data_IF_174447651914
#
_entry.id   IF_174447651914
#
_cell.length_a   1.000
_cell.length_b   1.000
_cell.length_c   1.000
_cell.angle_alpha   90.00
_cell.angle_beta   90.00
_cell.angle_gamma   90.00
#
_symmetry.space_group_name_H-M   'P 1'
#
loop_
_entity.id
_entity.type
_entity.pdbx_description
1 polymer ?
#
# COMPACT_ATOMS: atom_id res chain seq x y z
N UNK A 1 -20.84 17.18 -3.91
CA UNK A 1 -19.36 16.33 -3.68
C UNK A 1 -19.35 16.50 -5.04
N UNK A 2 -18.05 16.66 -5.24
CA UNK A 2 -17.40 16.31 -6.70
C UNK A 2 -17.67 15.17 -7.02
N UNK A 3 -17.98 15.04 -8.63
CA UNK A 3 -18.21 13.87 -9.34
C UNK A 3 -16.48 13.23 -9.58
N UNK A 4 -16.21 12.03 -8.73
CA UNK A 4 -15.05 11.79 -8.77
C UNK A 4 -14.11 10.92 -9.82
N UNK A 5 -15.35 10.65 -10.83
CA UNK A 5 -14.68 10.61 -11.98
C UNK A 5 -14.20 11.97 -12.96
N UNK A 6 -14.58 13.28 -12.42
CA UNK A 6 -13.98 14.44 -13.26
C UNK A 6 -12.59 14.62 -12.61
N UNK A 7 -12.39 14.19 -11.85
CA UNK A 7 -11.13 14.69 -10.89
C UNK A 7 -9.94 14.01 -11.76
N UNK A 8 -8.63 14.86 -12.10
CA UNK A 8 -7.82 15.06 -13.21
C UNK A 8 -7.17 13.45 -12.73
N UNK A 9 -6.98 13.17 -11.64
CA UNK A 9 -6.13 11.30 -10.89
C UNK A 9 -7.19 10.89 -11.58
N UNK A 10 -8.55 10.41 -11.69
CA UNK A 10 -9.13 9.34 -12.35
C UNK A 10 -8.62 8.91 -13.35
N UNK A 11 -8.22 9.27 -14.18
CA UNK A 11 -7.73 8.08 -15.91
C UNK A 11 -6.53 7.89 -15.44
N UNK A 12 -5.34 8.23 -14.24
CA UNK A 12 -4.31 7.59 -13.73
C UNK A 12 -4.78 6.39 -13.30
N UNK A 13 -5.73 5.87 -12.48
CA UNK A 13 -6.27 4.82 -11.86
C UNK A 13 -7.15 3.99 -12.78
N UNK A 14 -7.91 4.45 -13.49
CA UNK A 14 -9.07 4.13 -14.60
C UNK A 14 -8.64 4.35 -16.33
N UNK A 15 -7.35 4.50 -16.89
CA UNK A 15 -7.24 4.26 -17.53
C UNK A 15 -7.69 3.14 -18.76
N UNK A 16 -8.60 4.12 -19.91
CA UNK A 16 -9.15 3.00 -20.85
C UNK A 16 -8.36 2.45 -22.01
N UNK A 17 -7.30 3.34 -21.87
CA UNK A 17 -6.24 2.39 -22.64
C UNK A 17 -4.74 2.71 -22.21
N UNK A 18 -3.22 2.49 -22.29
CA UNK A 18 -2.09 2.82 -22.00
C UNK A 18 -0.60 2.06 -23.17
N UNK A 19 -0.34 2.99 -23.06
CA UNK A 19 1.20 3.11 -23.66
C UNK A 19 2.44 2.60 -22.98
N UNK A 20 2.93 1.61 -23.38
CA UNK A 20 4.10 0.62 -22.62
C UNK A 20 5.47 1.22 -23.23
N UNK A 21 6.17 2.24 -22.87
CA UNK A 21 7.32 3.02 -23.97
C UNK A 21 8.52 2.51 -23.07
N UNK A 22 9.25 1.64 -23.54
CA UNK A 22 10.55 0.72 -23.19
C UNK A 22 10.20 -0.31 -22.91
N UNK A 23 8.68 -0.92 -23.08
CA UNK A 23 8.92 -2.37 -22.79
C UNK A 23 9.60 -3.64 -23.90
N UNK A 24 10.00 -4.53 -23.01
CA UNK A 24 10.66 -5.76 -23.38
C UNK A 24 9.65 -7.02 -23.06
N UNK A 25 10.25 -7.86 -24.44
CA UNK A 25 9.98 -9.32 -24.33
C UNK A 25 11.05 -10.16 -23.63
N UNK A 26 12.55 -9.58 -23.10
CA UNK A 26 13.42 -9.93 -22.62
C UNK A 26 12.99 -10.37 -20.93
N UNK A 27 13.03 -11.37 -20.95
CA UNK A 27 12.44 -11.65 -19.07
C UNK A 27 13.65 -10.96 -17.68
N UNK A 28 14.47 -11.01 -18.23
CA UNK A 28 15.73 -10.50 -17.26
C UNK A 28 15.32 -8.93 -17.44
N UNK A 29 14.90 -8.08 -18.15
CA UNK A 29 14.67 -6.71 -18.02
C UNK A 29 13.61 -6.29 -16.92
N UNK A 30 13.61 -5.37 -16.10
CA UNK A 30 12.39 -5.23 -15.15
C UNK A 30 11.26 -4.60 -15.78
N UNK A 31 11.83 -4.08 -17.26
CA UNK A 31 10.14 -3.57 -18.21
C UNK A 31 9.72 -4.83 -18.68
N UNK A 32 9.97 -5.89 -18.47
CA UNK A 32 9.33 -7.06 -19.07
C UNK A 32 7.43 -7.08 -18.16
N UNK A 33 7.65 -7.04 -17.19
CA UNK A 33 6.91 -7.11 -15.69
C UNK A 33 5.76 -5.46 -15.98
N UNK A 34 6.20 -4.93 -17.03
CA UNK A 34 4.84 -3.61 -17.49
C UNK A 34 3.86 -4.57 -18.29
N UNK A 35 4.39 -4.97 -19.25
CA UNK A 35 3.66 -6.08 -20.01
C UNK A 35 2.75 -7.64 -19.44
N UNK A 36 3.75 -7.63 -18.57
CA UNK A 36 2.89 -9.30 -17.91
C UNK A 36 2.20 -8.91 -16.79
N UNK A 37 2.66 -8.34 -16.08
CA UNK A 37 1.69 -7.80 -14.90
C UNK A 37 0.34 -7.83 -15.61
N UNK A 38 -0.21 -6.89 -16.61
CA UNK A 38 -1.38 -5.97 -17.03
C UNK A 38 -2.10 -7.24 -17.24
N UNK A 39 -0.85 -8.47 -18.44
CA UNK A 39 -2.26 -9.35 -19.16
C UNK A 39 -2.41 -10.25 -17.91
N UNK A 40 -1.83 -10.92 -16.83
CA UNK A 40 -1.39 -11.89 -15.41
C UNK A 40 -2.99 -11.24 -15.22
N UNK A 41 -2.93 -9.70 -14.49
CA UNK A 41 -4.07 -9.19 -13.97
C UNK A 41 -5.60 -9.03 -14.54
N UNK A 42 -5.26 -9.64 -15.93
CA UNK A 42 -6.68 -8.91 -16.90
C UNK A 42 -7.00 -7.90 -16.97
N UNK A 43 -6.06 -7.04 -16.87
CA UNK A 43 -6.72 -5.39 -17.54
C UNK A 43 -7.10 -5.48 -18.93
N UNK A 44 -8.24 -5.11 -18.64
CA UNK A 44 -9.24 -5.29 -19.97
C UNK A 44 -8.78 -4.26 -21.34
N UNK A 45 -8.28 -3.19 -20.95
CA UNK A 45 -8.31 -1.82 -21.91
C UNK A 45 -7.15 -2.66 -22.92
N UNK A 46 -6.72 -1.49 -23.99
CA UNK A 46 -5.73 -2.04 -25.40
C UNK A 46 -4.74 -1.30 -24.32
N UNK A 47 -4.25 -2.13 -24.97
CA UNK A 47 -2.40 -2.20 -24.19
C UNK A 47 -1.74 -1.88 -25.48
N UNK A 48 -0.27 -0.77 -25.56
CA UNK A 48 0.23 -0.24 -26.83
C UNK A 48 1.59 -0.10 -26.43
N UNK A 49 2.51 -1.54 -26.64
CA UNK A 49 3.86 -1.41 -26.03
C UNK A 49 4.54 -0.95 -27.34
N UNK A 50 5.22 0.10 -27.10
CA UNK A 50 6.13 1.25 -27.65
C UNK A 50 7.40 0.49 -27.99
N UNK A 51 8.06 -0.33 -28.55
CA UNK A 51 9.89 -0.52 -29.03
C UNK A 51 10.39 -0.50 -30.50
N UNK A 52 11.58 0.30 -30.41
CA UNK A 52 12.01 0.49 -31.66
C UNK A 52 12.20 -0.84 -32.87
N UNK A 53 12.53 -1.86 -32.37
CA UNK A 53 12.90 -2.86 -33.53
C UNK A 53 11.69 -3.77 -32.84
N UNK A 54 11.20 -3.65 -32.32
CA UNK A 54 10.23 -5.25 -31.55
C UNK A 54 8.72 -5.16 -32.48
N UNK A 55 8.12 -6.08 -32.93
CA UNK A 55 7.02 -5.85 -34.25
C UNK A 55 5.47 -6.12 -32.66
N UNK A 56 5.86 -7.38 -31.77
CA UNK A 56 5.18 -7.80 -30.75
C UNK A 56 6.16 -8.25 -29.80
N UNK A 57 5.24 -7.74 -28.57
CA UNK A 57 5.61 -7.60 -27.11
C UNK A 57 4.60 -9.05 -26.31
N UNK A 58 5.08 -10.16 -25.98
CA UNK A 58 4.01 -10.98 -24.94
C UNK A 58 2.94 -11.63 -26.32
N UNK A 59 2.96 -11.57 -27.14
CA UNK A 59 1.58 -11.62 -28.33
C UNK A 59 0.80 -10.22 -28.46
N UNK A 60 1.02 -9.01 -28.21
CA UNK A 60 0.75 -7.55 -28.46
C UNK A 60 1.56 -6.93 -29.50
N UNK A 61 0.69 -6.80 -30.44
CA UNK A 61 1.42 -6.26 -31.30
C UNK A 61 2.19 -4.46 -30.86
N UNK A 62 3.48 -4.59 -30.98
CA UNK A 62 4.42 -2.82 -30.93
C UNK A 62 4.76 -2.13 -31.46
N UNK A 63 4.51 -1.16 -31.02
CA UNK A 63 4.54 0.08 -31.94
C UNK A 63 6.12 1.23 -32.18
N UNK A 64 6.44 1.01 -33.88
CA UNK A 64 8.13 1.74 -33.22
C UNK A 64 7.77 2.77 -32.33
N UNK A 65 7.18 3.70 -32.55
CA UNK A 65 6.92 5.13 -32.14
C UNK A 65 5.42 5.37 -31.24
N UNK A 66 4.96 6.42 -30.46
CA UNK A 66 3.77 6.65 -30.28
C UNK A 66 2.95 6.89 -30.93
N UNK A 67 3.49 7.75 -32.18
CA UNK A 67 2.90 8.32 -33.11
C UNK A 67 2.22 7.46 -34.40
N UNK A 68 2.74 6.55 -34.40
CA UNK A 68 2.32 5.52 -34.84
C UNK A 68 1.11 4.69 -34.57
N UNK A 69 0.48 4.73 -33.18
CA UNK A 69 -0.45 4.10 -32.64
C UNK A 69 -1.88 5.41 -32.81
N UNK A 70 -2.68 4.26 -33.84
CA UNK A 70 -3.73 4.74 -34.28
C UNK A 70 -4.41 5.86 -33.02
N UNK A 71 -5.17 5.40 -32.07
CA UNK A 71 -5.51 6.06 -30.87
C UNK A 71 -4.94 6.45 -30.30
N UNK A 72 -5.01 7.68 -29.34
CA UNK A 72 -4.64 8.63 -28.38
C UNK A 72 -4.66 7.48 -27.11
N UNK A 73 -3.58 7.35 -26.68
CA UNK A 73 -3.71 6.35 -25.08
C UNK A 73 -4.31 7.20 -23.76
N UNK A 74 -4.74 7.23 -23.43
CA UNK A 74 -5.35 7.47 -21.92
C UNK A 74 -3.99 7.98 -21.43
N UNK A 75 -3.17 6.88 -20.89
CA UNK A 75 -2.31 6.72 -19.80
C UNK A 75 -0.95 6.62 -20.57
N UNK A 76 0.48 7.39 -20.27
CA UNK A 76 1.68 6.37 -21.23
C UNK A 76 2.43 6.45 -19.98
N UNK A 77 3.44 5.75 -20.05
CA UNK A 77 4.37 4.81 -19.28
C UNK A 77 5.69 4.72 -19.72
N UNK A 78 6.66 6.17 -19.88
CA UNK A 78 7.64 6.11 -20.42
C UNK A 78 9.13 5.24 -19.47
N UNK A 79 9.07 4.39 -19.64
CA UNK A 79 9.85 3.38 -18.85
C UNK A 79 11.15 3.15 -19.42
N UNK A 80 12.21 4.44 -20.21
CA UNK A 80 13.26 4.15 -20.60
C UNK A 80 14.12 5.29 -19.73
N UNK A 81 15.60 5.16 -20.44
CA UNK A 81 16.67 5.91 -19.59
C UNK A 81 16.39 7.50 -19.65
N UNK A 82 16.78 8.21 -18.51
CA UNK A 82 16.46 9.41 -18.48
C UNK A 82 17.41 10.47 -19.54
N UNK A 83 18.22 9.85 -20.47
CA UNK A 83 18.61 11.27 -21.39
C UNK A 83 17.15 10.68 -22.79
N UNK A 84 16.84 9.94 -22.89
CA UNK A 84 15.54 9.28 -23.76
C UNK A 84 14.66 10.15 -23.38
N UNK A 85 14.18 10.09 -21.91
CA UNK A 85 12.65 10.43 -21.61
C UNK A 85 12.29 12.08 -21.62
N UNK A 86 13.13 12.78 -22.17
CA UNK A 86 12.11 14.26 -22.36
C UNK A 86 11.72 14.51 -23.73
N UNK A 87 12.65 13.80 -24.98
CA UNK A 87 12.14 13.77 -26.11
C UNK A 87 10.90 12.58 -26.49
N UNK A 88 10.78 11.92 -25.46
CA UNK A 88 9.59 10.99 -25.66
C UNK A 88 8.16 11.63 -24.92
N UNK A 89 8.41 12.22 -23.73
CA UNK A 89 7.58 12.70 -23.61
C UNK A 89 6.99 14.53 -24.49
N UNK A 90 7.81 14.68 -25.06
CA UNK A 90 7.21 15.66 -26.32
C UNK A 90 6.36 14.62 -27.55
N UNK A 91 7.28 13.61 -27.54
CA UNK A 91 6.37 12.67 -28.69
C UNK A 91 4.83 12.32 -28.06
N UNK A 92 4.71 11.99 -26.86
CA UNK A 92 3.22 12.55 -25.80
C UNK A 92 2.39 12.97 -26.33
N UNK A 93 3.29 14.19 -25.82
CA UNK A 93 2.73 15.41 -25.76
C UNK A 93 2.18 16.04 -27.29
N UNK A 94 2.64 15.76 -28.55
CA UNK A 94 2.50 15.61 -29.65
C UNK A 94 1.21 14.55 -30.49
N UNK A 95 1.35 13.43 -29.85
CA UNK A 95 0.47 12.57 -29.98
C UNK A 95 -1.05 13.21 -28.89
N UNK A 96 -0.90 14.16 -28.23
CA UNK A 96 -2.07 14.34 -27.52
C UNK A 96 -2.47 14.00 -26.20
N UNK A 97 -1.72 13.00 -25.58
CA UNK A 97 -1.56 11.68 -24.71
C UNK A 97 -1.54 12.55 -23.01
N UNK A 98 -2.71 13.04 -22.33
CA UNK A 98 -2.50 14.18 -21.13
C UNK A 98 -1.85 13.64 -20.32
N UNK A 99 -1.64 12.16 -19.85
CA UNK A 99 -1.41 11.61 -18.63
C UNK A 99 -0.15 10.72 -18.72
N UNK A 100 0.63 10.85 -18.15
CA UNK A 100 2.22 10.34 -18.22
C UNK A 100 2.63 10.13 -16.93
N UNK A 101 3.32 9.01 -16.79
CA UNK A 101 4.12 8.38 -15.64
C UNK A 101 5.86 8.42 -16.60
N UNK A 102 6.55 9.20 -15.52
CA UNK A 102 7.86 9.19 -15.78
C UNK A 102 8.73 7.93 -14.78
N UNK A 103 9.16 6.85 -15.12
CA UNK A 103 9.66 5.89 -14.35
C UNK A 103 11.32 5.83 -14.29
N UNK A 104 12.07 6.89 -15.11
CA UNK A 104 13.53 7.05 -15.28
C UNK A 104 14.01 7.16 -13.99
N UNK A 105 14.63 6.72 -12.84
CA UNK A 105 15.31 8.27 -11.97
C UNK A 105 16.79 9.00 -12.83
N UNK A 106 17.23 9.68 -12.07
CA UNK A 106 18.34 10.40 -12.89
C UNK A 106 17.94 11.76 -12.93
N UNK A 107 17.61 12.76 -12.08
CA UNK A 107 16.78 13.81 -11.96
C UNK A 107 17.43 14.72 -10.90
N UNK A 108 16.64 15.20 -10.08
CA UNK A 108 16.45 15.98 -9.32
C UNK A 108 17.69 15.16 -7.87
N UNK A 109 17.59 13.79 -7.79
CA UNK A 109 18.27 12.78 -6.97
C UNK A 109 19.79 13.05 -7.22
N UNK A 110 20.10 13.13 -8.44
CA UNK A 110 21.67 13.26 -8.78
C UNK A 110 22.30 14.73 -8.90
N UNK A 111 21.77 15.68 -8.48
CA UNK A 111 21.98 16.89 -8.38
C UNK A 111 21.99 17.98 -9.00
N UNK A 112 22.67 19.03 -9.49
CA UNK A 112 22.39 20.06 -10.12
C UNK A 112 21.77 19.77 -11.56
N UNK A 113 22.58 19.43 -12.07
CA UNK A 113 22.23 18.99 -13.45
C UNK A 113 20.66 18.37 -13.71
N UNK A 114 20.91 17.51 -12.89
CA UNK A 114 19.45 16.49 -12.76
C UNK A 114 18.19 17.26 -12.50
N UNK A 115 18.71 18.37 -11.56
CA UNK A 115 17.65 19.07 -11.16
C UNK A 115 16.70 19.97 -12.07
N UNK A 116 18.33 20.66 -13.02
CA UNK A 116 17.92 21.39 -13.87
C UNK A 116 16.83 20.55 -15.16
N UNK A 117 17.25 19.73 -15.79
CA UNK A 117 16.62 18.64 -16.46
C UNK A 117 15.32 18.54 -15.84
N UNK A 118 14.95 18.25 -15.02
CA UNK A 118 13.52 18.08 -14.68
C UNK A 118 12.75 18.89 -14.33
N UNK A 119 13.35 20.48 -13.69
CA UNK A 119 12.54 21.64 -14.07
C UNK A 119 12.34 22.24 -15.56
N UNK A 120 12.97 21.76 -16.37
CA UNK A 120 12.71 21.80 -18.02
C UNK A 120 11.72 21.11 -18.35
N UNK A 121 11.22 19.87 -17.78
CA UNK A 121 10.39 18.98 -18.19
C UNK A 121 9.33 19.25 -17.38
N UNK A 122 8.95 19.43 -15.90
CA UNK A 122 7.87 20.45 -15.35
C UNK A 122 7.75 21.68 -16.05
N UNK A 123 8.73 22.65 -16.81
CA UNK A 123 8.25 23.50 -17.51
C UNK A 123 7.01 23.10 -19.00
N UNK A 124 7.61 22.18 -19.76
CA UNK A 124 6.55 21.29 -20.67
C UNK A 124 5.57 21.01 -20.00
N UNK A 125 5.10 20.08 -18.89
CA UNK A 125 4.43 19.56 -18.98
C UNK A 125 3.22 20.31 -18.67
N UNK A 126 3.50 21.65 -17.67
CA UNK A 126 2.67 22.72 -17.37
C UNK A 126 2.31 23.47 -18.63
N UNK A 127 3.18 23.80 -19.53
CA UNK A 127 2.66 24.67 -21.13
C UNK A 127 1.65 23.93 -21.58
N UNK A 128 1.79 22.14 -21.81
CA UNK A 128 1.14 21.33 -22.49
C UNK A 128 -0.03 20.85 -21.80
N UNK A 129 -0.25 21.40 -20.47
CA UNK A 129 -1.74 20.86 -19.92
C UNK A 129 -1.74 19.26 -19.58
N UNK A 130 -0.85 18.51 -19.46
CA UNK A 130 -0.18 17.37 -19.30
C UNK A 130 -0.44 17.09 -18.12
N UNK A 131 -0.67 16.21 -17.50
CA UNK A 131 0.05 15.74 -15.48
C UNK A 131 0.80 14.96 -15.63
N UNK A 132 1.92 14.38 -14.84
CA UNK A 132 2.97 13.97 -15.00
C UNK A 132 2.89 13.08 -13.17
N UNK A 133 3.17 11.56 -13.37
CA UNK A 133 3.89 11.38 -11.97
C UNK A 133 5.02 10.83 -12.23
N UNK A 134 5.86 11.02 -10.90
CA UNK A 134 7.47 11.04 -11.38
C UNK A 134 8.07 12.45 -11.62
N UNK A 135 9.12 12.29 -11.85
CA UNK A 135 10.25 11.32 -12.45
C UNK A 135 10.85 10.40 -11.18
N UNK A 136 11.17 8.76 -11.81
CA UNK A 136 11.79 8.21 -10.68
C UNK A 136 10.57 7.20 -9.81
N UNK A 137 9.56 7.68 -10.59
CA UNK A 137 7.95 6.56 -10.10
C UNK A 137 7.70 5.23 -10.79
N UNK A 138 7.16 4.47 -10.06
CA UNK A 138 6.42 3.23 -10.72
C UNK A 138 4.87 2.92 -10.27
N UNK A 139 4.00 3.50 -10.62
CA UNK A 139 2.83 3.64 -10.33
C UNK A 139 2.19 3.86 -11.58
N UNK A 140 0.67 3.58 -11.72
CA UNK A 140 -0.39 3.35 -10.65
C UNK A 140 -0.43 1.89 -10.56
N UNK A 141 -1.17 1.26 -9.48
CA UNK A 141 -1.64 -0.38 -9.76
C UNK A 141 -2.74 0.19 -9.46
N UNK A 142 -4.33 -0.61 -9.35
CA UNK A 142 -5.37 -0.75 -8.82
C UNK A 142 -6.25 -2.14 -9.52
N UNK A 143 -6.23 -3.15 -8.41
CA UNK A 143 -6.34 -4.18 -8.48
C UNK A 143 -7.94 -4.51 -9.17
N UNK A 144 -8.75 -3.43 -8.89
CA UNK A 144 -10.07 -3.55 -9.58
C UNK A 144 -10.65 -3.51 -11.35
N UNK A 145 -9.33 -2.78 -11.34
CA UNK A 145 -9.27 -3.47 -13.18
C UNK A 145 -7.62 -3.79 -13.30
N UNK A 146 -7.32 -4.24 -12.62
CA UNK A 146 -5.99 -5.49 -13.26
C UNK A 146 -4.93 -4.57 -13.59
N UNK A 147 -4.99 -2.97 -13.14
CA UNK A 147 -3.54 -2.24 -13.51
C UNK A 147 -2.43 -2.18 -12.48
N UNK A 148 -1.76 -2.52 -13.09
CA UNK A 148 -0.33 -2.57 -12.36
C UNK A 148 1.12 -2.26 -12.86
N UNK A 149 1.33 -1.00 -12.89
CA UNK A 149 2.49 -0.39 -13.52
C UNK A 149 4.11 -1.09 -12.09
N UNK A 150 4.50 -1.60 -12.61
CA UNK A 150 5.30 -1.93 -11.46
C UNK A 150 6.94 -3.18 -11.90
N UNK A 151 8.09 -2.90 -11.38
CA UNK A 151 9.11 -3.60 -12.25
C UNK A 151 9.28 -5.04 -11.78
N UNK A 152 8.01 -5.05 -11.13
CA UNK A 152 8.23 -6.80 -10.41
C UNK A 152 7.02 -7.58 -10.66
N UNK A 153 7.19 -8.61 -10.63
CA UNK A 153 5.81 -9.86 -10.94
C UNK A 153 5.19 -9.69 -9.88
N UNK A 154 3.96 -9.30 -10.73
CA UNK A 154 2.76 -9.14 -9.82
C UNK A 154 1.51 -10.23 -10.10
N UNK A 155 0.86 -10.98 -9.42
CA UNK A 155 0.37 -12.28 -10.44
C UNK A 155 -0.83 -12.40 -9.27
N UNK A 156 -0.66 -12.06 -7.92
CA UNK A 156 -1.67 -11.76 -7.24
C UNK A 156 -2.08 -10.36 -6.74
N UNK A 157 -3.30 -9.34 -7.06
CA UNK A 157 -3.41 -8.42 -6.26
C UNK A 157 -4.87 -8.58 -5.57
N UNK A 158 -5.13 -8.60 -4.21
CA UNK A 158 -6.49 -8.31 -3.82
C UNK A 158 -7.12 -7.13 -3.60
N UNK A 159 -8.02 -7.12 -4.48
CA UNK A 159 -8.72 -5.69 -3.71
C UNK A 159 -9.45 -5.78 -3.00
N UNK A 160 -9.42 -4.24 -2.20
CA UNK A 160 -9.67 -3.97 -0.59
C UNK A 160 -10.19 -2.41 -0.77
N UNK A 161 -10.16 -1.81 0.63
CA UNK A 161 -10.02 -0.65 0.91
C UNK A 161 -8.70 0.25 1.00
N UNK A 162 -7.71 -0.08 1.39
CA UNK A 162 -6.39 0.44 1.63
C UNK A 162 -5.64 0.67 0.43
N UNK A 163 -5.85 2.52 0.39
CA UNK A 163 -5.36 3.48 -1.09
C UNK A 163 -3.74 3.25 -0.16
N UNK A 164 -2.43 3.78 -0.86
CA UNK A 164 -1.47 3.73 -0.69
C UNK A 164 -0.93 5.19 -1.78
N UNK A 165 -0.16 6.24 -0.48
CA UNK A 165 0.57 7.34 -1.42
C UNK A 165 2.00 6.87 -1.21
N UNK A 166 3.36 6.75 -1.61
CA UNK A 166 4.21 6.39 -1.55
C UNK A 166 5.29 7.72 -2.42
N UNK A 167 6.34 8.41 -1.71
CA UNK A 167 7.36 9.11 -2.49
C UNK A 167 8.36 8.60 -3.11
N UNK A 168 9.06 6.89 -2.57
CA UNK A 168 9.69 6.37 -2.55
C UNK A 168 9.81 5.04 -3.43
N UNK A 169 10.32 4.08 -4.39
CA UNK A 169 10.32 3.12 -4.49
C UNK A 169 10.65 2.25 -3.27
N UNK A 170 10.56 2.37 -2.11
CA UNK A 170 11.03 1.64 -1.22
C UNK A 170 10.20 0.49 -0.73
N UNK A 171 8.97 0.51 -1.33
CA UNK A 171 7.79 -0.72 -1.20
C UNK A 171 7.53 -1.42 -2.38
N UNK A 172 8.55 -1.19 -3.28
CA UNK A 172 8.59 -1.77 -4.66
C UNK A 172 9.36 -3.62 -4.23
N UNK A 173 10.25 -3.82 -3.82
CA UNK A 173 10.60 -4.76 -3.87
C UNK A 173 9.75 -5.76 -2.55
N UNK A 174 9.28 -4.79 -1.55
CA UNK A 174 7.99 -5.59 -1.01
C UNK A 174 6.91 -6.18 -1.44
N UNK A 175 6.76 -5.58 -2.84
CA UNK A 175 5.28 -5.71 -3.22
C UNK A 175 4.93 -7.69 -3.20
N UNK A 176 5.65 -8.12 -3.48
CA UNK A 176 5.38 -9.60 -3.40
C UNK A 176 5.30 -10.12 -1.89
N UNK A 177 5.61 -9.57 -1.26
CA UNK A 177 5.73 -10.14 0.58
C UNK A 177 4.08 -9.57 0.80
N UNK A 178 4.37 -8.31 0.73
CA UNK A 178 3.15 -7.60 1.01
C UNK A 178 1.40 -8.14 0.37
N UNK A 179 1.57 -8.80 -0.87
CA UNK A 179 0.33 -9.02 -1.40
C UNK A 179 -0.01 -10.30 -1.51
N UNK A 180 1.06 -11.12 -0.94
CA UNK A 180 1.13 -12.82 -1.18
C UNK A 180 1.31 -13.37 0.55
N UNK A 181 2.40 -12.46 0.88
CA UNK A 181 2.50 -13.28 2.72
C UNK A 181 1.60 -12.33 3.35
N UNK A 182 1.76 -10.94 3.30
CA UNK A 182 0.63 -10.55 4.21
C UNK A 182 -0.83 -10.14 3.97
N UNK A 183 -1.00 -10.37 2.34
CA UNK A 183 -2.16 -11.16 2.37
C UNK A 183 -3.30 -9.37 2.37
N UNK A 184 -2.53 -8.13 1.82
CA UNK A 184 -2.72 -6.89 2.06
C UNK A 184 -3.91 -6.68 0.65
N UNK A 185 -4.76 -6.33 1.17
CA UNK A 185 -6.19 -5.78 0.30
C UNK A 185 -5.96 -4.44 -0.05
N UNK A 186 -5.25 -3.93 -1.51
CA UNK A 186 -5.34 -3.07 -1.59
C UNK A 186 -6.85 -2.23 -2.91
N UNK A 187 -6.86 -0.88 -2.25
CA UNK A 187 -7.49 0.14 -3.07
C UNK A 187 -7.17 0.59 -4.21
N UNK A 188 -5.65 1.24 -3.99
CA UNK A 188 -5.22 1.89 -5.24
C UNK A 188 -3.52 2.64 -4.61
N UNK A 189 -2.84 2.07 -5.02
CA UNK A 189 -1.50 3.02 -4.96
C UNK A 189 -0.73 3.62 -6.55
N UNK A 190 -0.36 4.88 -5.59
CA UNK A 190 0.57 5.90 -6.42
C UNK A 190 2.12 6.10 -5.87
N UNK A 191 3.24 5.68 -6.11
CA UNK A 191 4.23 6.51 -6.18
C UNK A 191 4.64 7.76 -7.14
N UNK A 192 4.75 8.42 -6.00
CA UNK A 192 5.03 9.95 -6.49
C UNK A 192 6.86 10.02 -6.98
N UNK A 193 7.62 9.61 -6.68
CA UNK A 193 8.67 9.84 -7.07
C UNK A 193 9.04 10.92 -6.92
N UNK A 194 10.05 12.19 -7.20
CA UNK A 194 10.31 13.34 -7.28
C UNK A 194 9.58 14.23 -7.22
N UNK A 195 7.98 14.17 -7.93
CA UNK A 195 6.82 14.72 -7.49
C UNK A 195 7.08 15.54 -8.38
N UNK A 196 7.81 16.06 -10.10
CA UNK A 196 8.13 17.00 -10.99
C UNK A 196 6.43 17.85 -10.91
N UNK A 197 5.60 17.56 -10.99
CA UNK A 197 4.16 17.49 -11.29
C UNK A 197 2.97 17.23 -10.13
N UNK A 198 2.63 16.00 -10.24
CA UNK A 198 1.82 15.49 -9.19
C UNK A 198 2.43 15.41 -8.09
N UNK A 199 2.11 15.50 -6.75
CA UNK A 199 2.41 16.03 -5.14
C UNK A 199 1.14 14.92 -4.42
N UNK A 200 1.69 14.32 -3.08
CA UNK A 200 1.02 13.87 -2.09
C UNK A 200 -0.46 14.75 -1.90
N UNK A 201 -0.35 16.26 -2.29
CA UNK A 201 -1.48 17.15 -1.88
C UNK A 201 -3.04 16.72 -2.94
N UNK A 202 -2.46 16.53 -4.27
CA UNK A 202 -3.39 15.49 -5.41
C UNK A 202 -3.57 14.97 -5.27
N UNK A 203 -2.56 13.70 -4.76
CA UNK A 203 -3.09 12.28 -4.56
C UNK A 203 -4.19 12.13 -3.38
N UNK A 204 -3.90 12.89 -2.49
CA UNK A 204 -5.17 13.26 -1.11
C UNK A 204 -6.52 13.59 -1.86
N UNK A 205 -6.59 14.40 -1.92
CA UNK A 205 -7.70 15.08 -2.70
C UNK A 205 -8.70 13.95 -3.65
N UNK A 206 -8.07 13.23 -4.45
CA UNK A 206 -8.21 12.30 -5.05
C UNK A 206 -9.06 10.94 -3.72
N UNK A 207 -8.18 10.52 -2.93
CA UNK A 207 -8.33 9.21 -2.29
C UNK A 207 -9.02 9.30 -0.91
N UNK A 208 -9.00 11.04 -0.13
CA UNK A 208 -9.97 11.25 0.63
C UNK A 208 -11.92 11.00 -0.02
N UNK A 209 -12.02 11.16 -1.72
CA UNK A 209 -13.22 11.48 -1.75
C UNK A 209 -13.49 10.47 -2.57
N UNK A 210 -12.41 9.31 -2.93
CA UNK A 210 -12.80 7.75 -3.71
C UNK A 210 -13.57 6.90 -2.40
N UNK A 211 -14.80 6.67 -3.08
CA UNK A 211 -15.93 5.51 -2.23
C UNK A 211 -15.52 4.41 -1.91
N UNK A 212 -14.11 3.85 -2.70
CA UNK A 212 -13.69 2.47 -2.56
C UNK A 212 -12.62 2.93 -1.46
N UNK A 213 -11.67 3.76 -0.87
CA UNK A 213 -10.97 4.01 -0.30
C UNK A 213 -11.15 4.45 0.92
N UNK A 214 -11.37 3.29 2.20
CA UNK A 214 -11.69 3.31 3.53
C UNK A 214 -10.54 3.21 4.43
N UNK A 215 -9.02 3.29 4.42
CA UNK A 215 -7.91 3.76 4.36
C UNK A 215 -6.93 4.53 3.64
N UNK A 216 -6.09 5.00 4.48
CA UNK A 216 -5.17 5.40 3.56
C UNK A 216 -3.42 5.63 3.88
N UNK A 217 -2.58 4.72 3.52
CA UNK A 217 -1.15 4.64 4.03
C UNK A 217 -0.65 5.66 3.33
N UNK A 218 0.05 6.85 3.94
CA UNK A 218 1.07 7.73 3.33
C UNK A 218 2.32 7.80 3.61
N UNK A 219 3.29 7.42 3.15
CA UNK A 219 5.25 7.32 3.31
C UNK A 219 5.60 8.79 2.30
N UNK A 220 5.74 9.42 3.19
CA UNK A 220 6.67 11.01 3.26
C UNK A 220 8.21 11.22 2.98
N UNK A 221 8.96 11.52 2.44
CA UNK A 221 10.34 12.21 2.71
C UNK A 221 10.20 13.99 2.79
N UNK A 222 9.34 14.49 1.85
CA UNK A 222 9.14 16.00 1.72
C UNK A 222 7.79 16.15 1.85
N UNK A 223 6.74 17.24 2.22
CA UNK A 223 6.01 18.14 1.64
C UNK A 223 6.13 18.82 0.48
N UNK A 224 5.59 18.69 -0.50
CA UNK A 224 5.75 19.57 -1.83
C UNK A 224 4.26 20.11 -2.09
N UNK A 225 3.60 20.02 -1.75
CA UNK A 225 2.53 20.15 -1.93
C UNK A 225 1.78 21.69 -1.13
N UNK A 226 0.50 22.53 -1.11
CA UNK A 226 -0.05 23.72 0.03
C UNK A 226 0.07 22.61 1.55
N UNK A 227 1.16 22.97 2.34
CA UNK A 227 0.85 22.34 3.48
C UNK A 227 -0.27 22.66 4.38
N UNK A 228 -0.99 23.60 4.46
CA UNK A 228 -2.57 23.68 5.32
C UNK A 228 -3.30 23.04 4.13
N UNK A 229 -3.64 22.63 3.06
CA UNK A 229 -4.32 22.14 2.24
C UNK A 229 -4.04 20.62 2.61
N UNK A 230 -2.77 20.50 2.45
CA UNK A 230 -2.47 18.83 3.36
C UNK A 230 -3.20 18.49 4.29
N UNK A 231 -3.28 19.32 5.72
CA UNK A 231 -3.46 18.93 6.97
C UNK A 231 -5.42 19.30 7.08
N UNK A 232 -5.43 20.05 6.08
CA UNK A 232 -7.27 20.23 5.57
C UNK A 232 -7.55 18.81 5.25
N UNK A 233 -6.57 18.44 4.46
CA UNK A 233 -7.30 16.72 3.81
C UNK A 233 -7.19 15.87 4.70
N UNK A 234 -6.00 16.07 5.69
CA UNK A 234 -6.61 14.43 6.76
C UNK A 234 -7.32 15.25 7.90
N UNK A 235 -7.82 15.77 7.98
CA UNK A 235 -9.08 16.25 8.67
C UNK A 235 -10.14 16.20 8.28
N UNK A 236 -10.30 16.43 7.45
CA UNK A 236 -11.22 15.85 6.26
C UNK A 236 -11.60 14.22 6.20
N UNK A 237 -10.40 13.61 6.07
CA UNK A 237 -10.51 12.20 6.33
C UNK A 237 -10.90 11.36 6.92
N UNK A 238 -10.51 11.76 8.03
CA UNK A 238 -11.06 11.63 9.58
C UNK A 238 -12.37 12.03 9.99
N UNK A 239 -12.85 13.24 9.27
CA UNK A 239 -14.12 13.42 9.26
C UNK A 239 -15.49 12.51 8.40
N UNK A 240 -14.54 12.33 7.65
CA UNK A 240 -15.07 11.27 6.53
C UNK A 240 -14.93 9.54 7.16
N UNK A 241 -14.15 8.88 8.63
CA UNK A 241 -14.08 8.00 8.61
C UNK A 241 -13.16 7.45 8.30
N UNK A 242 -12.11 7.80 7.35
CA UNK A 242 -11.18 7.69 6.68
C UNK A 242 -9.77 7.68 7.10
N UNK A 243 -8.97 6.23 8.17
CA UNK A 243 -8.04 6.76 8.51
C UNK A 243 -6.75 6.59 8.30
N UNK A 244 -6.13 8.01 8.42
CA UNK A 244 -4.85 7.84 7.77
C UNK A 244 -3.89 7.61 8.04
N UNK A 245 -2.82 6.82 8.04
CA UNK A 245 -1.43 6.38 8.41
C UNK A 245 -0.55 6.96 7.53
N UNK A 246 0.19 7.85 8.38
CA UNK A 246 1.80 8.71 7.68
C UNK A 246 3.10 8.18 8.81
N UNK A 247 4.12 7.62 7.78
CA UNK A 247 5.34 7.37 7.81
C UNK A 247 6.24 8.10 7.43
N UNK A 248 6.82 9.11 7.78
CA UNK A 248 7.81 10.25 7.82
C UNK A 248 8.84 9.85 8.05
N UNK A 249 9.67 9.51 6.61
CA UNK A 249 11.39 9.35 6.87
C UNK A 249 12.21 10.85 6.78
N UNK A 250 13.15 10.59 7.03
CA UNK A 250 14.45 11.75 7.28
C UNK A 250 13.68 12.21 8.75
N UNK A 251 13.24 11.96 9.19
CA UNK A 251 13.27 12.63 11.09
C UNK A 251 14.67 13.35 11.37
N UNK A 252 15.57 12.40 11.81
CA UNK A 252 16.96 12.86 12.38
C UNK A 252 17.10 13.95 11.27
N UNK A 253 19.02 14.78 12.18
CA UNK A 253 19.71 15.62 10.73
C UNK A 253 20.59 14.91 9.75
N UNK A 254 20.58 13.31 10.43
CA UNK A 254 21.10 12.19 9.54
C UNK A 254 20.07 11.57 8.70
N UNK A 255 18.77 11.30 8.84
CA UNK A 255 18.23 10.80 7.94
C UNK A 255 17.79 11.64 6.74
N UNK A 256 17.37 13.33 7.76
CA UNK A 256 17.09 14.78 6.34
C UNK A 256 18.25 14.27 5.53
N UNK A 257 19.46 14.52 5.88
CA UNK A 257 20.58 14.42 5.06
C UNK A 257 20.89 13.56 3.72
N UNK A 258 20.16 12.48 3.92
CA UNK A 258 20.08 10.79 3.46
C UNK A 258 18.94 11.34 2.34
N UNK A 259 18.26 11.77 3.36
CA UNK A 259 16.38 11.69 2.05
C UNK A 259 16.88 12.94 1.36
N UNK A 260 18.06 14.07 1.31
CA UNK A 260 17.94 14.97 0.38
C UNK A 260 19.04 14.64 -0.92
N UNK A 261 20.15 13.66 -0.59
CA UNK A 261 21.00 12.80 -1.16
C UNK A 261 19.91 11.72 -2.18
N UNK A 262 18.70 11.11 -1.33
CA UNK A 262 18.42 10.13 -2.62
C UNK A 262 17.04 11.00 -3.13
N UNK A 263 16.52 11.70 -3.14
CA UNK A 263 15.06 11.94 -3.47
C UNK A 263 15.49 13.81 -4.22
N UNK A 264 16.55 14.37 -3.27
CA UNK A 264 16.69 16.01 -3.43
C UNK A 264 15.74 16.88 -2.89
N UNK A 265 14.80 15.80 -2.25
CA UNK A 265 13.92 16.71 -1.14
C UNK A 265 15.19 17.57 0.16
N UNK A 266 14.34 18.72 -0.01
CA UNK A 266 14.98 19.19 0.85
C UNK A 266 13.81 19.39 2.28
N UNK A 267 14.53 18.21 3.29
CA UNK A 267 13.70 17.82 4.56
C UNK A 267 14.16 18.86 5.48
N UNK A 268 13.17 19.67 5.41
CA UNK A 268 13.26 21.09 6.74
C UNK A 268 11.73 20.60 7.09
N UNK A 269 12.13 20.93 9.23
CA UNK A 269 11.16 21.19 10.14
C UNK A 269 11.40 20.13 11.21
N UNK A 270 10.72 20.72 12.65
CA UNK A 270 10.66 19.88 13.67
C UNK A 270 9.79 18.82 13.43
N UNK A 271 10.34 17.54 13.99
CA UNK A 271 9.45 16.31 13.57
C UNK A 271 8.54 16.48 14.95
N UNK A 272 8.86 16.63 16.40
CA UNK A 272 7.81 16.80 16.93
C UNK A 272 6.97 17.82 16.75
N UNK A 273 6.16 18.82 16.24
CA UNK A 273 5.98 19.88 15.61
C UNK A 273 4.76 19.09 14.72
N UNK A 274 5.33 18.12 14.05
CA UNK A 274 5.44 17.50 12.31
C UNK A 274 4.44 16.62 13.39
N UNK A 275 4.97 15.76 14.48
CA UNK A 275 3.96 14.68 15.05
C UNK A 275 2.68 15.31 15.68
N UNK A 276 2.40 16.27 16.46
CA UNK A 276 1.47 17.20 17.25
C UNK A 276 0.73 17.07 16.44
N UNK A 277 0.95 18.03 15.07
CA UNK A 277 0.05 18.31 13.78
C UNK A 277 -0.46 17.22 13.42
N UNK A 278 -0.19 16.52 13.16
CA UNK A 278 -0.50 14.97 12.79
C UNK A 278 -1.71 14.42 13.93
N UNK A 279 -1.05 14.53 14.89
CA UNK A 279 -1.96 14.12 16.27
C UNK A 279 -3.62 14.77 15.92
N UNK A 280 -3.57 16.21 16.01
CA UNK A 280 -4.40 17.50 15.85
C UNK A 280 -5.23 17.11 15.25
N UNK A 281 -4.94 16.64 13.54
CA UNK A 281 -5.91 16.28 12.64
C UNK A 281 -6.06 15.04 12.64
N UNK A 282 -5.93 14.29 13.58
CA UNK A 282 -6.81 12.99 13.74
C UNK A 282 -5.79 11.73 12.87
N UNK A 283 -4.76 11.98 12.29
CA UNK A 283 -3.71 11.38 11.48
C UNK A 283 -3.06 10.41 12.28
N UNK A 284 -2.46 9.10 12.02
CA UNK A 284 -1.70 7.82 12.84
C UNK A 284 -0.17 7.96 12.65
N UNK A 285 0.32 8.43 13.12
CA UNK A 285 1.58 8.26 12.73
C UNK A 285 2.48 6.64 13.11
N UNK A 286 2.95 6.16 12.13
CA UNK A 286 4.20 5.09 12.33
C UNK A 286 5.26 5.12 12.26
N UNK A 287 6.18 4.44 13.39
CA UNK A 287 7.37 4.98 13.89
C UNK A 287 8.20 4.33 12.62
N UNK A 288 8.17 2.77 12.28
CA UNK A 288 8.53 1.96 11.32
C UNK A 288 8.19 1.76 10.30
N UNK A 289 8.62 1.28 9.44
CA UNK A 289 8.05 0.53 7.80
C UNK A 289 6.96 -0.88 8.65
N UNK A 290 7.67 -1.53 9.14
CA UNK A 290 6.87 -2.71 9.48
C UNK A 290 5.39 -2.20 10.29
N UNK A 291 5.56 -1.44 11.19
CA UNK A 291 4.85 -0.44 12.01
C UNK A 291 3.33 0.06 11.18
N UNK A 292 3.74 0.45 10.21
CA UNK A 292 2.86 1.51 8.97
C UNK A 292 2.21 0.24 7.99
N UNK A 293 2.79 -0.87 7.76
CA UNK A 293 2.18 -1.61 6.90
C UNK A 293 0.92 -2.69 7.65
N UNK A 294 1.55 -2.91 9.35
CA UNK A 294 0.69 -3.52 10.32
C UNK A 294 -0.75 -2.74 10.64
N UNK A 295 -0.83 -1.40 11.03
CA UNK A 295 -1.66 -0.44 11.37
C UNK A 295 -2.55 -0.25 9.75
N UNK A 296 -2.22 0.08 8.72
CA UNK A 296 -3.03 -0.23 7.71
C UNK A 296 -3.53 -1.27 7.20
N UNK A 297 -2.83 -2.06 7.34
CA UNK A 297 -3.71 -3.49 7.08
C UNK A 297 -4.35 -4.20 8.32
N UNK A 298 -4.15 -3.75 9.99
CA UNK A 298 -4.97 -3.86 10.42
C UNK A 298 -6.75 -3.03 10.67
N UNK A 299 -6.40 -1.52 10.11
CA UNK A 299 -7.32 -0.64 9.95
C UNK A 299 -8.15 -1.15 8.96
N UNK A 300 -8.03 -1.41 7.73
CA UNK A 300 -8.56 -2.39 6.69
C UNK A 300 -9.08 -3.67 6.63
N UNK A 301 -8.51 -4.13 7.60
CA UNK A 301 -9.44 -5.78 8.08
C UNK A 301 -10.69 -5.31 8.68
N UNK A 302 -10.45 -4.71 9.98
CA UNK A 302 -10.87 -4.01 10.91
C UNK A 302 -11.85 -2.75 10.72
N UNK A 303 -11.99 -2.39 9.38
CA UNK A 303 -13.01 -1.26 9.33
C UNK A 303 -14.24 -1.53 9.75
N UNK A 304 -15.42 -0.86 10.34
CA UNK A 304 -16.37 -0.80 10.87
C UNK A 304 -16.66 -1.71 12.47
N UNK A 305 -15.61 -2.19 12.61
CA UNK A 305 -15.30 -3.26 14.05
C UNK A 305 -14.85 -1.88 14.93
N UNK A 306 -16.08 -1.72 15.87
CA UNK A 306 -15.89 -1.18 17.05
C UNK A 306 -15.59 -2.01 18.04
N UNK A 307 -14.47 -2.22 18.86
CA UNK A 307 -14.50 -2.82 19.95
C UNK A 307 -15.11 -2.29 21.16
N UNK A 308 -15.84 -3.04 22.01
CA UNK A 308 -17.04 -2.95 23.23
C UNK A 308 -15.93 -2.11 24.08
N UNK A 309 -14.66 -2.71 24.12
CA UNK A 309 -14.11 -2.29 25.30
C UNK A 309 -12.62 -2.68 25.16
N UNK A 310 -11.58 -2.87 26.45
CA UNK A 310 -9.95 -3.29 26.17
C UNK A 310 -9.60 -4.57 26.47
N UNK A 311 -10.52 -5.52 27.17
CA UNK A 311 -10.44 -6.59 27.81
C UNK A 311 -9.65 -7.62 26.98
N UNK A 312 -8.73 -8.22 26.77
CA UNK A 312 -8.14 -8.87 25.65
C UNK A 312 -7.76 -10.14 26.10
N UNK A 313 -8.10 -11.49 25.48
CA UNK A 313 -7.41 -12.74 25.74
C UNK A 313 -6.59 -12.97 24.13
N UNK A 314 -5.16 -13.59 25.33
CA UNK A 314 -3.87 -14.01 24.76
C UNK A 314 -4.52 -15.59 24.70
N UNK A 315 -4.11 -15.97 23.48
CA UNK A 315 -3.89 -17.67 23.41
C UNK A 315 -2.85 -17.70 22.14
N UNK A 316 -1.62 -18.35 22.44
CA UNK A 316 -0.33 -18.47 21.68
C UNK A 316 0.09 -20.26 22.18
N UNK A 317 1.04 -20.81 20.97
CA UNK A 317 1.34 -22.17 21.09
C UNK A 317 2.51 -22.52 22.04
N UNK A 318 3.25 -21.47 21.98
CA UNK A 318 4.67 -21.16 22.68
C UNK A 318 4.38 -20.49 24.17
N UNK A 319 4.18 -21.43 25.69
CA UNK A 319 3.98 -20.81 26.64
C UNK A 319 4.85 -19.06 26.96
N UNK A 320 5.81 -19.14 26.44
CA UNK A 320 7.08 -18.04 26.78
C UNK A 320 6.42 -16.67 25.75
N UNK A 321 5.99 -16.83 24.99
CA UNK A 321 5.32 -15.82 24.09
C UNK A 321 3.67 -14.82 24.91
N UNK A 322 3.64 -15.83 25.10
CA UNK A 322 1.99 -15.59 25.89
C UNK A 322 2.47 -14.45 27.28
N UNK A 323 2.99 -14.61 27.89
CA UNK A 323 4.03 -13.85 28.92
C UNK A 323 4.57 -12.27 28.22
N UNK A 324 5.38 -12.45 26.90
CA UNK A 324 5.47 -11.35 26.36
C UNK A 324 4.53 -10.41 25.50
N UNK A 325 3.88 -11.07 25.53
CA UNK A 325 2.00 -10.72 24.60
C UNK A 325 1.20 -9.73 26.29
N UNK A 326 1.46 -10.56 27.41
CA UNK A 326 0.75 -9.90 28.44
C UNK A 326 1.26 -8.63 28.75
N UNK A 327 2.76 -8.36 29.26
CA UNK A 327 3.76 -7.56 29.05
C UNK A 327 3.23 -6.24 28.31
N UNK A 328 3.04 -6.79 26.85
CA UNK A 328 2.41 -5.59 25.60
C UNK A 328 1.14 -5.12 26.10
N UNK A 329 -0.10 -5.82 26.21
CA UNK A 329 -1.01 -5.49 26.48
C UNK A 329 -0.98 -4.46 27.61
N UNK A 330 0.05 -4.89 28.44
CA UNK A 330 -0.51 -3.64 29.63
C UNK A 330 0.13 -2.29 29.66
N UNK A 331 1.57 -2.48 28.52
CA UNK A 331 1.98 -1.71 28.03
C UNK A 331 1.43 -0.43 27.09
N UNK A 332 0.07 -0.90 26.38
CA UNK A 332 -0.82 -0.72 25.55
C UNK A 332 -2.26 -0.24 26.39
N UNK A 333 -2.09 -0.21 27.51
CA UNK A 333 -3.02 0.35 28.08
C UNK A 333 -4.45 -0.32 28.01
N UNK A 334 -4.26 -1.52 28.00
CA UNK A 334 -5.12 -2.71 27.39
C UNK A 334 -5.47 -3.66 28.74
N UNK A 335 -6.08 -4.34 29.26
CA UNK A 335 -6.42 -4.97 30.40
C UNK A 335 -6.54 -7.09 29.62
N UNK A 336 -6.01 -7.68 30.76
CA UNK A 336 -6.21 -8.77 30.47
C UNK A 336 -7.66 -9.20 30.89
N UNK A 337 -8.84 -10.18 29.97
CA UNK A 337 -9.60 -10.30 30.06
C UNK A 337 -9.66 -11.54 31.80
N UNK A 338 -10.93 -11.68 32.29
CA UNK A 338 -11.33 -12.55 32.90
C UNK A 338 -12.44 -13.43 31.97
N UNK A 339 -11.70 -14.37 31.91
CA UNK A 339 -12.61 -15.55 31.13
C UNK A 339 -13.82 -15.87 32.34
N UNK A 340 -15.00 -16.13 31.74
CA UNK A 340 -16.11 -16.80 32.43
C UNK A 340 -16.16 -18.46 32.85
N UNK A 341 -16.70 -18.60 34.07
CA UNK A 341 -16.45 -19.85 34.10
C UNK A 341 -17.22 -20.76 33.61
N UNK A 342 -18.45 -20.15 33.15
CA UNK A 342 -18.88 -20.55 32.01
C UNK A 342 -18.12 -21.44 30.67
N UNK A 343 -17.25 -20.47 30.22
CA UNK A 343 -16.48 -20.22 29.14
C UNK A 343 -15.41 -21.33 29.59
N UNK A 344 -14.88 -21.05 30.95
CA UNK A 344 -13.63 -22.17 31.15
C UNK A 344 -14.22 -23.61 31.21
N UNK A 345 -15.37 -23.82 31.55
CA UNK A 345 -15.92 -25.15 31.36
C UNK A 345 -16.23 -25.25 30.11
N UNK A 346 -16.79 -24.55 29.11
CA UNK A 346 -16.71 -25.04 27.87
C UNK A 346 -15.01 -25.92 27.12
N UNK A 347 -14.31 -24.97 27.52
CA UNK A 347 -12.77 -25.17 26.90
C UNK A 347 -12.03 -26.22 27.42
N UNK A 348 -13.00 -26.64 29.17
CA UNK A 348 -11.76 -28.06 29.80
C UNK A 348 -12.23 -29.74 28.89
N UNK A 349 -12.74 -29.86 28.07
CA UNK A 349 -12.79 -30.46 27.37
C UNK A 349 -11.86 -30.84 26.22
N UNK A 350 -11.45 -29.72 25.60
CA UNK A 350 -9.97 -29.67 24.67
C UNK A 350 -8.56 -29.32 25.42
N UNK A 351 -8.63 -29.08 26.70
CA UNK A 351 -7.43 -28.79 27.37
C UNK A 351 -7.04 -30.47 28.04
N UNK A 352 -5.79 -30.10 28.43
CA UNK A 352 -5.20 -31.67 29.16
C UNK A 352 -6.19 -31.57 30.85
N UNK A 353 -6.47 -32.92 31.00
CA UNK A 353 -6.88 -32.97 32.56
C UNK A 353 -6.23 -32.11 33.62
N UNK A 354 -4.53 -32.61 33.94
CA UNK A 354 -4.31 -31.12 34.70
C UNK A 354 -3.63 -29.69 33.78
N UNK A 355 -3.83 -29.37 33.29
CA UNK A 355 -3.86 -28.07 32.98
C UNK A 355 -5.65 -27.44 32.75
N UNK A 356 -5.44 -26.17 33.32
CA UNK A 356 -6.33 -25.34 33.80
C UNK A 356 -6.83 -24.24 32.66
N UNK A 357 -7.70 -24.11 31.94
CA UNK A 357 -7.55 -23.14 31.10
C UNK A 357 -7.74 -21.54 31.57
N UNK A 358 -6.39 -20.45 31.61
CA UNK A 358 -6.86 -19.40 32.21
C UNK A 358 -5.81 -18.32 30.72
N UNK A 359 -6.39 -17.32 31.03
CA UNK A 359 -5.88 -15.95 30.66
C UNK A 359 -4.27 -15.95 30.84
N UNK A 360 -3.59 -15.69 30.27
CA UNK A 360 -3.19 -16.47 29.04
C UNK A 360 -3.14 -17.52 28.91
N UNK A 361 -4.04 -18.12 27.47
CA UNK A 361 -4.04 -19.24 27.20
C UNK A 361 -2.82 -19.99 26.56
N UNK A 362 -1.82 -21.23 27.12
CA UNK A 362 -0.56 -21.50 26.59
C UNK A 362 -1.50 -22.89 25.57
N UNK A 363 -1.35 -22.92 24.25
CA UNK A 363 -2.02 -24.25 23.52
C UNK A 363 -0.68 -25.05 23.05
N UNK A 364 0.36 -25.04 23.86
CA UNK A 364 1.73 -25.69 22.93
C UNK A 364 1.26 -27.42 24.03
N UNK A 365 1.32 -27.32 24.74
CA UNK A 365 0.62 -28.97 25.65
C UNK A 365 -0.77 -29.63 24.50
N UNK A 366 -1.82 -28.41 24.58
CA UNK A 366 -3.16 -28.59 24.03
C UNK A 366 -3.22 -29.09 23.25
N UNK A 367 -2.10 -28.40 22.14
CA UNK A 367 -2.11 -29.01 20.31
C UNK A 367 -0.84 -30.18 20.47
N UNK A 368 -0.50 -30.81 21.10
CA UNK A 368 0.57 -32.06 20.90
C UNK A 368 -0.88 -33.18 21.09
N UNK A 369 -1.97 -32.73 21.90
CA UNK A 369 -2.32 -34.29 22.58
C UNK A 369 -3.89 -34.34 21.98
N UNK A 370 -4.62 -33.09 21.34
CA UNK A 370 -5.98 -32.67 20.70
C UNK A 370 -5.76 -32.92 19.26
N UNK A 371 -6.83 -32.14 18.38
CA UNK A 371 -6.72 -32.31 17.48
C UNK A 371 -7.45 -30.37 17.33
N UNK A 372 -5.85 -29.97 16.77
CA UNK A 372 -5.72 -28.60 16.28
C UNK A 372 -6.87 -28.17 16.04
N UNK A 373 -7.99 -28.44 15.18
CA UNK A 373 -8.86 -27.94 14.45
C UNK A 373 -10.10 -27.15 15.46
N UNK A 374 -10.16 -28.59 16.19
CA UNK A 374 -11.39 -28.50 17.39
C UNK A 374 -11.12 -27.63 18.28
N UNK A 375 -9.79 -28.01 18.99
CA UNK A 375 -9.11 -26.79 19.69
C UNK A 375 -9.34 -25.13 19.85
N UNK A 376 -9.00 -24.89 18.24
CA UNK A 376 -9.35 -23.61 17.51
C UNK A 376 -10.94 -23.16 17.63
N UNK A 377 -11.39 -24.36 16.86
CA UNK A 377 -13.05 -23.87 16.75
C UNK A 377 -13.77 -24.01 17.97
N UNK A 378 -13.35 -24.57 18.96
CA UNK A 378 -13.87 -24.46 20.73
C UNK A 378 -14.07 -23.48 21.20
N UNK A 379 -12.17 -23.01 21.13
CA UNK A 379 -11.83 -21.43 21.45
C UNK A 379 -12.36 -20.07 21.14
N UNK A 380 -12.17 -19.92 19.84
CA UNK A 380 -12.95 -18.82 19.24
C UNK A 380 -14.64 -19.11 19.50
N UNK A 381 -15.14 -19.86 19.34
CA UNK A 381 -16.98 -19.94 20.11
C UNK A 381 -16.83 -19.62 21.56
N UNK A 382 -16.10 -20.06 22.32
CA UNK A 382 -16.36 -20.26 23.76
C UNK A 382 -15.93 -18.43 23.88
N UNK A 383 -14.78 -18.13 23.43
CA UNK A 383 -14.08 -16.76 23.75
C UNK A 383 -15.43 -15.40 22.83
N UNK A 384 -15.54 -15.89 21.55
CA UNK A 384 -16.40 -14.83 21.05
C UNK A 384 -17.87 -14.68 21.69
N UNK A 385 -18.70 -15.81 22.13
CA UNK A 385 -19.97 -15.81 23.43
C UNK A 385 -19.41 -15.27 24.93
N UNK A 386 -17.90 -15.02 25.48
CA UNK A 386 -17.86 -14.17 26.42
C UNK A 386 -17.97 -12.72 26.76
N UNK A 387 -19.15 -12.55 27.53
CA UNK A 387 -19.13 -11.24 27.89
C UNK A 387 -17.97 -10.58 28.31
N UNK A 388 -17.13 -11.14 28.98
CA UNK A 388 -16.05 -10.56 29.53
C UNK A 388 -14.77 -10.09 28.69
N UNK A 389 -14.80 -10.58 27.10
CA UNK A 389 -13.65 -10.63 26.07
C UNK A 389 -14.33 -9.08 25.17
N UNK A 390 -13.49 -8.60 24.76
CA UNK A 390 -13.96 -7.30 23.91
C UNK A 390 -12.98 -8.01 22.74
N UNK A 391 -11.90 -8.21 22.89
CA UNK A 391 -10.52 -9.14 22.25
C UNK A 391 -10.17 -10.08 22.52
N UNK A 392 -9.30 -10.53 20.96
CA UNK A 392 -8.60 -11.55 21.22
C UNK A 392 -7.50 -12.15 20.38
N UNK A 393 -6.29 -12.21 20.79
CA UNK A 393 -4.90 -12.74 19.83
C UNK A 393 -4.77 -13.82 19.68
N UNK A 394 -5.03 -14.54 18.91
CA UNK A 394 -4.41 -15.99 18.39
C UNK A 394 -3.56 -16.25 17.65
N UNK A 395 -2.66 -16.74 18.66
CA UNK A 395 -1.72 -17.33 17.70
C UNK A 395 -1.70 -18.90 16.93
N UNK A 396 -1.72 -18.72 15.76
CA UNK A 396 -2.41 -19.75 14.60
C UNK A 396 -0.96 -20.61 13.88
N UNK A 397 -1.00 -21.44 14.37
CA UNK A 397 0.13 -22.45 13.79
C UNK A 397 0.29 -22.55 12.57
N UNK A 398 1.97 -22.89 11.92
CA UNK A 398 1.88 -22.77 10.43
C UNK A 398 1.35 -23.89 10.23
N UNK A 399 1.39 -24.94 10.61
CA UNK A 399 1.15 -26.24 10.19
C UNK A 399 -1.04 -26.02 9.85
N UNK A 400 -1.19 -25.18 10.85
CA UNK A 400 -2.87 -25.15 10.35
C UNK A 400 -2.79 -24.15 9.10
N UNK A 401 -2.08 -23.25 8.57
CA UNK A 401 -1.93 -22.14 7.32
C UNK A 401 -1.43 -23.02 6.04
N UNK A 402 -1.62 -24.20 5.98
CA UNK A 402 -1.52 -25.47 4.69
C UNK A 402 -2.83 -25.71 4.71
N UNK A 403 -4.31 -25.92 5.56
CA UNK A 403 -5.43 -26.53 5.27
C UNK A 403 -5.85 -25.31 4.50
N UNK A 404 -6.99 -26.11 3.60
CA UNK A 404 -7.77 -25.34 3.15
C UNK A 404 -8.94 -24.59 3.94
N UNK A 405 -8.86 -23.30 3.06
CA UNK A 405 -9.36 -22.20 3.76
C UNK A 405 -10.93 -22.49 4.21
N UNK A 406 -11.48 -23.26 3.63
CA UNK A 406 -12.63 -23.93 3.83
C UNK A 406 -12.53 -24.77 5.54
N UNK A 407 -11.50 -25.09 5.90
CA UNK A 407 -11.52 -25.74 7.25
C UNK A 407 -11.70 -24.57 8.12
N UNK A 408 -11.20 -23.25 7.75
CA UNK A 408 -11.43 -22.01 8.51
C UNK A 408 -12.93 -21.18 8.46
N UNK A 409 -13.70 -21.88 8.17
CA UNK A 409 -14.90 -20.73 7.45
C UNK A 409 -15.64 -19.96 8.53
N UNK A 410 -14.73 -19.39 9.90
CA UNK A 410 -15.27 -18.79 10.57
C UNK A 410 -14.66 -17.68 10.83
N UNK A 411 -13.57 -17.11 9.72
CA UNK A 411 -12.76 -16.07 9.95
C UNK A 411 -12.98 -15.02 9.28
#
# INVERSE_FOLDING_TARGET
MENIAEHFLHRFFYPASIALIGASENVFRPSYHLVSNLLKLGYAGPIYPVHPKQKEILGIKAYPDVGRIEAVPDLAVIAVSQAQTPGLLDDCIRKGIRRVVLVAGGFSEIGADGRRLQEEMAGRVRASGVRAIGPNALSPINPHIGLAVSFHALDRLHSGGLSLIFQSGLYEPRLRWLFHDANLHLNKLIDLGNKMDLNEVDALSYLVHDPLTRVIGLHLESIEGDPLRFLDLLAEAASLGKPVVVLKSGRTAAGAKAAASHTGALVQGNDRVFDRVLTQVGAIRAESIDEFFDLCRALERFDGLALAGNRVVIATMPGGEAVVMTDRVQQEGLTMARVSAGTLERLRPVFPPWDMPANPFDLGVTMQFGNPVTVFETLVASLAADPGVDAAHLQIPDLLLGLPRETFGMF
#
